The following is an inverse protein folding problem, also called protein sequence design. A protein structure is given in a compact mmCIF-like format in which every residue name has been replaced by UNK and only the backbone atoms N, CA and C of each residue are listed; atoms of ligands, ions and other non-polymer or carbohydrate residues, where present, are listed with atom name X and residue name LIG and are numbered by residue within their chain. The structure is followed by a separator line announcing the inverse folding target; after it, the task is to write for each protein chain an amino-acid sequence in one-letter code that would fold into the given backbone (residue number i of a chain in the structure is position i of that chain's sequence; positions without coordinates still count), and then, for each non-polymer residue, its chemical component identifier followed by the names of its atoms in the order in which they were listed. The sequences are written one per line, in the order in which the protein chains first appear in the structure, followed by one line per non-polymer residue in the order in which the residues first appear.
data_IF_659961846658
#
_entry.id   IF_659961846658
#
_cell.length_a   1.000
_cell.length_b   1.000
_cell.length_c   1.000
_cell.angle_alpha   90.00
_cell.angle_beta   90.00
_cell.angle_gamma   90.00
#
_symmetry.space_group_name_H-M   'P 1'
#
loop_
_entity.id
_entity.type
_entity.pdbx_description
1 polymer ?
#
# COMPACT_ATOMS: atom_id res chain seq x y z
N UNK A 1 -43.33 16.79 29.21
CA UNK A 1 -41.95 16.23 29.00
C UNK A 1 -41.27 16.17 27.74
N UNK A 2 -40.65 17.36 27.49
CA UNK A 2 -40.11 17.54 26.05
C UNK A 2 -38.32 17.25 26.80
N UNK A 3 -38.37 15.94 25.94
CA UNK A 3 -36.52 15.98 26.33
C UNK A 3 -36.04 16.44 25.29
N UNK A 4 -34.57 17.52 25.62
CA UNK A 4 -34.18 18.43 25.16
C UNK A 4 -33.08 17.56 24.39
N UNK A 5 -32.90 17.55 23.11
CA UNK A 5 -32.05 17.34 21.71
C UNK A 5 -30.97 18.12 21.91
N UNK A 6 -29.91 17.41 22.59
CA UNK A 6 -28.50 18.03 22.55
C UNK A 6 -27.98 18.41 20.51
N UNK A 7 -28.15 19.37 20.41
CA UNK A 7 -27.51 19.94 19.70
C UNK A 7 -25.94 19.63 19.63
N UNK A 8 -25.25 18.35 19.29
CA UNK A 8 -24.17 18.33 19.04
C UNK A 8 -23.84 19.06 17.87
N UNK A 9 -22.80 20.01 18.62
CA UNK A 9 -21.89 20.44 17.08
C UNK A 9 -20.85 20.15 16.83
N UNK A 10 -20.78 20.14 15.17
CA UNK A 10 -20.50 19.61 14.44
C UNK A 10 -18.69 20.00 15.13
N UNK A 11 -17.37 19.33 14.66
CA UNK A 11 -16.03 19.30 15.23
C UNK A 11 -15.69 20.54 14.16
N UNK A 12 -15.31 21.45 15.29
CA UNK A 12 -14.39 22.51 14.29
C UNK A 12 -13.20 21.98 13.69
N UNK A 13 -12.86 22.24 12.15
CA UNK A 13 -11.98 22.08 11.23
C UNK A 13 -10.55 22.53 12.09
N UNK A 14 -9.60 21.31 12.85
CA UNK A 14 -8.75 22.11 13.39
C UNK A 14 -7.18 21.78 12.15
N UNK A 15 -6.43 23.06 12.16
CA UNK A 15 -5.53 23.29 11.36
C UNK A 15 -4.14 22.29 11.87
N UNK A 16 -3.58 21.32 11.25
CA UNK A 16 -2.99 21.08 11.48
C UNK A 16 -1.02 21.77 10.73
N UNK A 17 -0.57 23.07 11.03
CA UNK A 17 -0.11 24.03 10.78
C UNK A 17 -0.95 24.55 9.31
N UNK A 18 -0.24 24.67 8.04
CA UNK A 18 -0.93 25.27 6.92
C UNK A 18 -1.74 24.15 6.19
N UNK A 19 -1.78 23.21 6.66
CA UNK A 19 -2.71 21.86 6.51
C UNK A 19 -3.74 21.83 6.56
N UNK A 20 -4.67 21.91 5.37
CA UNK A 20 -6.19 21.59 5.29
C UNK A 20 -6.20 20.26 6.18
N UNK A 21 -7.08 19.97 7.17
CA UNK A 21 -7.92 18.81 7.40
C UNK A 21 -8.89 18.72 7.14
N UNK A 22 -9.76 17.63 6.80
CA UNK A 22 -10.84 17.28 6.51
C UNK A 22 -11.72 17.20 7.56
N UNK A 23 -12.99 17.51 7.53
CA UNK A 23 -13.78 16.98 8.73
C UNK A 23 -14.59 15.85 8.19
N UNK A 24 -15.39 15.73 8.90
CA UNK A 24 -16.35 14.25 8.44
C UNK A 24 -17.27 14.96 7.55
N UNK A 25 -17.76 15.71 7.88
CA UNK A 25 -18.68 16.42 7.05
C UNK A 25 -18.66 16.65 6.00
N UNK A 26 -17.53 17.65 5.45
CA UNK A 26 -16.76 18.04 4.66
C UNK A 26 -16.41 16.35 3.56
N UNK A 27 -16.10 15.60 3.77
CA UNK A 27 -15.94 14.10 3.68
C UNK A 27 -17.05 14.02 3.23
N UNK A 28 -18.30 13.87 3.55
CA UNK A 28 -19.28 13.35 3.72
C UNK A 28 -20.50 14.12 2.34
N UNK A 29 -19.89 15.64 2.34
CA UNK A 29 -20.63 16.30 1.14
C UNK A 29 -19.78 15.90 -0.31
N UNK A 30 -18.85 15.38 0.00
CA UNK A 30 -17.65 15.06 -1.22
C UNK A 30 -18.26 13.50 -1.79
N UNK A 31 -18.58 12.80 -0.66
CA UNK A 31 -19.25 11.10 -1.20
C UNK A 31 -20.47 11.19 -1.77
N UNK A 32 -21.59 12.39 -1.21
CA UNK A 32 -22.56 12.54 -1.55
C UNK A 32 -23.26 13.45 -2.61
N UNK A 33 -22.13 14.35 -3.43
CA UNK A 33 -22.04 14.96 -4.34
C UNK A 33 -22.70 14.50 -5.68
N UNK A 34 -23.31 14.61 -6.48
CA UNK A 34 -23.60 14.47 -7.56
C UNK A 34 -22.48 13.64 -8.85
N UNK A 35 -22.66 12.45 -9.09
CA UNK A 35 -21.38 11.64 -9.03
C UNK A 35 -20.61 12.47 -10.78
N UNK A 36 -21.19 13.09 -11.50
CA UNK A 36 -20.92 13.84 -12.62
C UNK A 36 -20.39 15.09 -12.35
N UNK A 37 -20.94 15.50 -11.74
CA UNK A 37 -19.84 17.03 -10.73
C UNK A 37 -19.02 16.96 -10.20
N UNK A 38 -18.99 15.60 -9.28
CA UNK A 38 -17.87 15.43 -8.65
C UNK A 38 -16.14 14.44 -9.96
N UNK A 39 -17.08 13.49 -10.63
CA UNK A 39 -15.95 13.23 -11.66
C UNK A 39 -15.41 14.55 -12.76
N UNK A 40 -16.25 15.68 -12.76
CA UNK A 40 -15.72 16.78 -13.50
C UNK A 40 -14.26 18.10 -12.43
N UNK A 41 -14.95 17.73 -11.11
CA UNK A 41 -13.91 18.14 -10.17
C UNK A 41 -12.98 17.65 -9.86
N UNK A 42 -12.90 16.10 -9.53
CA UNK A 42 -11.87 15.33 -10.17
C UNK A 42 -10.87 15.61 -10.70
N UNK A 43 -11.19 15.32 -11.88
CA UNK A 43 -10.54 15.56 -13.53
C UNK A 43 -9.75 16.79 -13.15
N UNK A 44 -10.78 18.19 -13.01
CA UNK A 44 -10.00 19.55 -12.59
C UNK A 44 -8.74 19.37 -11.47
N UNK A 45 -9.03 18.89 -10.67
CA UNK A 45 -7.76 18.36 -9.78
C UNK A 45 -6.61 17.71 -10.06
N UNK A 46 -6.86 16.68 -10.76
CA UNK A 46 -6.17 15.80 -11.41
C UNK A 46 -4.88 16.90 -12.19
N UNK A 47 -5.70 17.80 -13.41
CA UNK A 47 -4.91 18.43 -14.14
C UNK A 47 -3.74 19.32 -13.77
N UNK A 48 -4.32 20.40 -12.67
CA UNK A 48 -4.16 20.96 -12.11
C UNK A 48 -2.52 20.69 -11.23
N UNK A 49 -2.58 19.53 -11.14
CA UNK A 49 -1.24 18.62 -10.00
C UNK A 49 -0.65 17.63 -10.54
N UNK A 50 -1.24 16.87 -11.71
CA UNK A 50 -0.44 15.63 -12.58
C UNK A 50 -0.33 16.34 -13.86
N UNK A 51 0.44 15.40 -14.73
CA UNK A 51 0.55 15.37 -16.22
C UNK A 51 -0.89 14.39 -16.41
N UNK A 52 -1.59 15.17 -16.86
CA UNK A 52 -3.11 14.32 -17.02
C UNK A 52 -3.00 12.84 -18.14
N UNK A 53 -1.78 13.16 -19.12
CA UNK A 53 -1.42 11.64 -19.67
C UNK A 53 -0.53 10.40 -19.26
N UNK A 54 0.03 10.82 -18.02
CA UNK A 54 1.09 9.92 -17.80
C UNK A 54 0.43 9.45 -16.68
N UNK A 55 0.76 7.81 -16.44
CA UNK A 55 0.16 6.89 -15.63
C UNK A 55 1.31 5.93 -15.30
N UNK A 56 1.09 5.89 -13.86
CA UNK A 56 2.50 5.10 -13.28
C UNK A 56 2.14 3.45 -13.13
N UNK A 57 3.07 2.44 -13.62
CA UNK A 57 2.95 1.37 -14.03
C UNK A 57 3.79 0.71 -13.22
N UNK A 58 2.91 0.14 -11.62
CA UNK A 58 3.77 -0.84 -11.23
C UNK A 58 3.20 -2.53 -11.31
N UNK A 59 4.34 -3.19 -11.12
CA UNK A 59 3.93 -4.73 -11.12
C UNK A 59 4.19 -5.28 -9.54
N UNK A 60 3.33 -6.01 -9.37
CA UNK A 60 3.12 -6.71 -7.83
C UNK A 60 3.90 -8.13 -8.51
N UNK A 61 4.49 -9.07 -7.33
CA UNK A 61 4.47 -10.16 -6.75
C UNK A 61 4.79 -10.62 -5.71
N UNK A 62 3.86 -11.45 -5.24
CA UNK A 62 3.62 -12.32 -3.92
C UNK A 62 5.18 -12.73 -3.74
N UNK A 63 5.94 -12.64 -2.89
CA UNK A 63 7.07 -13.39 -2.58
C UNK A 63 7.09 -14.50 -1.52
N UNK A 64 6.24 -14.28 -0.88
CA UNK A 64 5.46 -15.25 0.00
C UNK A 64 3.79 -15.29 -0.35
N UNK A 65 3.17 -16.08 -0.15
CA UNK A 65 1.38 -16.50 -0.72
C UNK A 65 1.01 -17.52 -0.09
N UNK A 66 -0.05 -17.19 1.09
CA UNK A 66 -0.84 -18.11 1.78
C UNK A 66 -0.47 -18.68 3.20
N UNK A 67 -1.07 -19.23 4.04
CA UNK A 67 -0.57 -19.29 5.24
C UNK A 67 -0.79 -17.90 5.67
N UNK A 68 -1.51 -16.74 5.82
CA UNK A 68 -1.41 -15.85 6.38
C UNK A 68 -2.31 -15.99 8.10
N UNK A 69 -1.51 -15.74 8.97
CA UNK A 69 -1.90 -15.62 10.28
C UNK A 69 -3.18 -14.67 10.91
N UNK A 70 -3.25 -13.87 9.74
CA UNK A 70 -3.90 -12.92 10.32
C UNK A 70 -5.50 -13.22 9.61
N UNK A 71 -6.54 -12.74 10.14
CA UNK A 71 -8.31 -13.23 10.29
C UNK A 71 -9.15 -11.98 9.00
N UNK A 72 -8.48 -11.53 8.65
CA UNK A 72 -8.96 -10.76 7.38
C UNK A 72 -10.40 -11.59 6.15
N UNK A 73 -11.55 -11.07 6.63
CA UNK A 73 -12.93 -11.64 6.29
C UNK A 73 -12.92 -11.23 4.26
N UNK A 74 -11.52 -10.27 3.97
CA UNK A 74 -11.71 -10.58 2.34
C UNK A 74 -10.07 -10.97 1.94
N UNK A 75 -9.40 -11.83 2.46
CA UNK A 75 -8.48 -12.03 2.30
C UNK A 75 -8.59 -13.75 1.71
N UNK A 76 -7.60 -13.88 0.79
CA UNK A 76 -8.00 -15.29 0.30
C UNK A 76 -6.81 -16.00 0.87
N UNK A 77 -5.80 -15.40 1.20
CA UNK A 77 -4.65 -15.68 2.28
C UNK A 77 -4.72 -16.07 3.44
N UNK A 78 -5.54 -15.62 4.05
CA UNK A 78 -6.25 -15.75 5.10
C UNK A 78 -5.97 -17.37 5.56
N UNK A 79 -5.34 -17.83 6.74
CA UNK A 79 -5.17 -19.24 7.04
C UNK A 79 -6.31 -19.65 8.05
N UNK A 80 -7.26 -18.86 8.36
CA UNK A 80 -8.69 -19.06 8.16
C UNK A 80 -9.37 -19.17 8.16
N UNK A 81 -9.49 -19.21 6.06
CA UNK A 81 -10.32 -19.43 5.44
C UNK A 81 -10.23 -20.11 4.21
N UNK A 82 -11.21 -21.17 3.73
CA UNK A 82 -10.99 -22.29 2.84
C UNK A 82 -10.96 -21.53 1.56
N UNK A 83 -9.87 -20.97 1.20
CA UNK A 83 -9.57 -20.35 -0.14
C UNK A 83 -9.20 -21.66 -1.67
N UNK A 84 -8.63 -22.76 -0.92
CA UNK A 84 -7.93 -23.53 -1.53
C UNK A 84 -6.76 -23.33 -2.33
N UNK A 85 -6.35 -22.34 -1.68
CA UNK A 85 -4.90 -21.54 -2.06
C UNK A 85 -3.73 -22.32 -1.31
N UNK A 86 -2.77 -22.76 -2.58
CA UNK A 86 -1.42 -23.30 -1.38
C UNK A 86 -0.79 -22.49 -0.76
N UNK A 87 -0.31 -22.55 0.74
CA UNK A 87 0.94 -21.48 1.14
C UNK A 87 1.97 -22.16 -0.11
N UNK A 88 2.70 -21.13 -0.23
CA UNK A 88 4.15 -20.98 -0.72
C UNK A 88 5.48 -20.56 0.81
N UNK A 89 6.75 -20.96 0.50
CA UNK A 89 7.38 -20.40 1.26
C UNK A 89 8.14 -19.00 0.42
N UNK A 90 8.94 -18.53 1.13
CA UNK A 90 9.52 -17.18 0.95
C UNK A 90 10.31 -17.51 -0.63
N UNK A 91 10.01 -16.78 -1.61
CA UNK A 91 10.90 -17.09 -3.14
C UNK A 91 12.65 -16.71 -3.15
N UNK A 92 12.81 -17.07 -3.62
CA UNK A 92 14.72 -17.12 -3.84
C UNK A 92 15.08 -15.62 -4.47
N UNK A 93 16.02 -15.12 -3.65
CA UNK A 93 16.15 -13.49 -4.13
C UNK A 93 16.42 -13.26 -5.67
N UNK A 94 17.00 -14.44 -6.43
CA UNK A 94 16.98 -14.78 -7.65
C UNK A 94 16.03 -14.65 -8.30
N UNK A 95 15.10 -15.76 -8.06
CA UNK A 95 14.19 -15.59 -8.57
C UNK A 95 13.25 -14.24 -8.43
N UNK A 96 12.89 -13.44 -7.33
CA UNK A 96 12.24 -12.36 -7.10
C UNK A 96 13.14 -10.80 -8.58
N UNK A 97 14.59 -11.22 -8.39
CA UNK A 97 15.23 -10.37 -9.07
C UNK A 97 14.66 -10.57 -10.73
N UNK A 98 14.47 -11.63 -10.93
CA UNK A 98 14.37 -12.64 -12.94
C UNK A 98 12.98 -11.73 -13.20
N UNK A 99 12.16 -12.10 -12.12
CA UNK A 99 10.77 -11.08 -12.26
C UNK A 99 10.69 -9.97 -12.37
N UNK A 100 11.21 -9.05 -11.22
CA UNK A 100 11.41 -7.88 -11.94
C UNK A 100 12.29 -7.05 -12.70
N UNK A 101 13.13 -7.98 -13.60
CA UNK A 101 13.53 -7.96 -14.74
C UNK A 101 12.59 -7.98 -15.78
N UNK A 102 11.76 -9.25 -15.93
CA UNK A 102 11.07 -9.59 -16.83
C UNK A 102 10.19 -7.72 -16.62
N UNK A 103 9.61 -7.52 -15.74
CA UNK A 103 8.21 -6.49 -15.31
C UNK A 103 9.20 -5.06 -15.63
N UNK A 104 10.61 -4.78 -15.36
CA UNK A 104 10.95 -3.75 -16.64
C UNK A 104 11.09 -3.77 -17.64
N UNK A 105 11.62 -5.00 -18.29
CA UNK A 105 11.33 -5.04 -19.72
C UNK A 105 10.13 -5.01 -20.10
N UNK A 106 9.08 -5.59 -19.23
CA UNK A 106 7.61 -4.92 -20.04
C UNK A 106 6.87 -3.35 -19.42
N UNK A 107 8.21 -2.99 -19.02
CA UNK A 107 7.78 -1.18 -19.15
C UNK A 107 7.28 -0.54 -17.73
N UNK A 108 7.33 -1.58 -16.89
CA UNK A 108 7.22 -1.27 -14.84
C UNK A 108 8.15 -0.10 -15.06
N UNK A 109 7.47 0.73 -13.99
CA UNK A 109 8.39 1.83 -12.83
C UNK A 109 9.05 1.45 -11.77
N UNK A 110 7.79 0.77 -11.30
CA UNK A 110 7.83 0.53 -9.84
C UNK A 110 7.86 -1.64 -9.51
N UNK A 111 8.56 -2.04 -8.92
CA UNK A 111 8.44 -2.86 -8.63
C UNK A 111 8.32 -3.54 -6.69
N UNK A 112 6.79 -4.42 -6.74
CA UNK A 112 5.98 -4.11 -5.22
C UNK A 112 6.40 -6.18 -5.05
N UNK A 113 7.11 -5.71 -3.80
CA UNK A 113 7.22 -6.98 -3.17
C UNK A 113 6.01 -7.71 -1.75
N UNK A 114 5.09 -8.16 -2.29
CA UNK A 114 4.10 -8.78 -1.05
C UNK A 114 4.23 -10.01 -0.43
N UNK A 115 4.55 -10.28 1.27
CA UNK A 115 4.23 -11.31 1.98
C UNK A 115 3.02 -11.40 2.84
N UNK A 116 2.76 -12.65 2.35
CA UNK A 116 1.37 -13.18 3.41
C UNK A 116 1.73 -13.50 4.99
N UNK A 117 2.60 -12.27 5.44
CA UNK A 117 2.92 -12.66 7.08
C UNK A 117 2.11 -11.35 8.09
N UNK A 118 2.11 -11.28 9.51
CA UNK A 118 1.67 -10.53 10.14
C UNK A 118 2.93 -9.34 10.66
N UNK A 119 4.08 -10.21 10.50
CA UNK A 119 5.25 -9.26 10.34
C UNK A 119 6.82 -9.80 9.66
N UNK A 120 7.45 -9.18 9.49
CA UNK A 120 8.65 -10.10 8.71
C UNK A 120 9.53 -10.62 10.53
N UNK A 121 9.79 -11.75 9.94
CA UNK A 121 11.11 -12.50 10.87
C UNK A 121 12.08 -12.09 10.61
N UNK A 122 13.07 -11.75 11.94
CA UNK A 122 14.91 -11.68 11.90
C UNK A 122 15.10 -12.50 10.75
N UNK A 123 15.30 -13.69 10.86
CA UNK A 123 15.73 -14.79 9.69
C UNK A 123 15.22 -14.24 8.27
N UNK A 124 14.46 -13.84 8.15
CA UNK A 124 13.83 -13.46 6.70
C UNK A 124 14.58 -12.29 6.10
N UNK A 125 14.73 -11.51 7.09
CA UNK A 125 14.86 -9.67 6.65
C UNK A 125 16.07 -10.17 5.93
N UNK A 126 17.55 -10.70 6.11
CA UNK A 126 18.43 -10.81 4.91
C UNK A 126 17.96 -10.91 3.54
N UNK A 127 17.38 -12.19 3.51
CA UNK A 127 16.58 -12.34 1.98
C UNK A 127 16.09 -10.94 1.42
N UNK A 128 14.92 -10.36 2.39
CA UNK A 128 14.29 -9.12 1.70
C UNK A 128 15.18 -8.26 1.68
N UNK A 129 16.10 -8.05 2.20
CA UNK A 129 16.94 -6.85 2.20
C UNK A 129 17.68 -7.03 0.92
N UNK A 130 18.13 -8.38 0.62
CA UNK A 130 18.44 -8.54 -0.88
C UNK A 130 18.10 -8.46 -2.00
N UNK A 131 16.58 -8.82 -1.72
CA UNK A 131 15.67 -8.39 -2.91
C UNK A 131 15.10 -7.17 -2.97
N UNK A 132 15.22 -6.27 -2.10
CA UNK A 132 15.08 -4.49 -2.20
C UNK A 132 16.92 -4.09 -2.88
N UNK A 133 17.72 -4.64 -2.50
CA UNK A 133 18.99 -3.94 -3.15
C UNK A 133 18.86 -4.55 -4.15
N UNK A 134 18.79 -5.81 -4.95
CA UNK A 134 18.56 -6.28 -6.47
C UNK A 134 17.62 -5.45 -7.26
N UNK A 135 16.59 -5.10 -6.73
CA UNK A 135 15.65 -4.33 -7.45
C UNK A 135 15.95 -3.32 -7.92
N UNK A 136 16.45 -2.60 -6.53
CA UNK A 136 17.08 -1.29 -6.52
C UNK A 136 18.36 -1.05 -7.84
N UNK A 137 18.66 -1.87 -7.76
CA UNK A 137 19.82 -2.30 -8.97
C UNK A 137 19.70 -2.15 -10.30
N UNK A 138 18.27 -2.22 -10.30
CA UNK A 138 17.53 -2.82 -11.87
C UNK A 138 17.42 -1.41 -12.27
N UNK A 139 17.21 -0.26 -11.56
CA UNK A 139 17.03 1.26 -12.05
C UNK A 139 14.99 1.18 -11.93
N UNK A 140 14.90 -0.02 -10.91
CA UNK A 140 13.40 0.50 -10.71
C UNK A 140 13.32 1.10 -9.47
N UNK A 141 11.82 1.70 -8.65
CA UNK A 141 11.35 2.41 -7.72
C UNK A 141 11.27 0.90 -6.88
N UNK A 142 11.08 0.76 -6.16
CA UNK A 142 10.99 -0.59 -5.32
C UNK A 142 10.08 -0.62 -3.91
N UNK A 143 9.10 -1.24 -3.90
CA UNK A 143 7.87 -1.64 -3.20
C UNK A 143 7.91 -2.40 -2.01
N UNK A 144 7.31 -2.56 -1.23
CA UNK A 144 6.68 -3.68 -0.22
C UNK A 144 5.88 -3.64 0.56
N UNK A 145 5.57 -4.95 0.90
CA UNK A 145 4.33 -4.97 1.89
C UNK A 145 4.93 -6.63 2.96
N UNK A 146 4.86 -6.16 3.94
CA UNK A 146 5.20 -7.16 4.48
C UNK A 146 4.39 -7.51 5.64
N UNK A 147 3.26 -6.63 6.12
CA UNK A 147 2.87 -6.57 7.39
C UNK A 147 3.21 -5.23 8.37
N UNK A 148 3.34 -5.65 9.66
CA UNK A 148 3.84 -4.53 10.31
C UNK A 148 5.26 -4.42 10.98
N UNK A 149 5.90 -3.65 10.33
CA UNK A 149 7.52 -3.53 10.58
C UNK A 149 7.61 -2.81 12.26
N UNK A 150 8.56 -2.98 12.69
CA UNK A 150 9.23 -2.63 13.88
C UNK A 150 10.30 -1.25 13.15
N UNK A 151 10.61 -0.16 14.20
CA UNK A 151 11.43 1.12 13.67
C UNK A 151 12.51 0.30 13.17
N UNK A 152 13.56 -0.77 13.79
CA UNK A 152 14.88 -1.69 13.25
C UNK A 152 14.54 -2.14 11.57
N UNK A 153 13.32 -2.73 11.15
CA UNK A 153 13.13 -3.35 10.00
C UNK A 153 12.94 -2.33 8.92
N UNK A 154 12.51 -1.34 9.67
CA UNK A 154 12.10 -0.31 8.85
C UNK A 154 13.45 0.79 7.91
N UNK A 155 14.08 1.02 9.66
CA UNK A 155 15.43 1.82 8.81
C UNK A 155 16.36 0.74 7.88
N UNK A 156 16.45 -0.63 8.36
CA UNK A 156 17.55 -1.84 7.21
C UNK A 156 16.76 -1.70 5.93
N UNK A 157 15.28 -1.36 6.18
CA UNK A 157 14.51 -1.57 4.33
C UNK A 157 14.92 0.08 3.39
N UNK A 158 14.74 1.32 4.38
CA UNK A 158 15.11 2.00 4.08
C UNK A 158 16.35 2.62 3.15
N UNK A 159 17.41 1.70 4.11
CA UNK A 159 19.31 1.60 3.92
C UNK A 159 19.44 0.60 2.69
N UNK A 160 18.87 -0.30 2.62
CA UNK A 160 18.83 -0.88 1.47
C UNK A 160 18.10 -0.59 0.05
N UNK A 161 17.44 0.61 0.47
CA UNK A 161 17.19 1.66 -1.15
C UNK A 161 15.09 1.20 -0.79
N UNK A 162 14.49 0.53 -0.12
CA UNK A 162 13.10 0.91 -0.46
C UNK A 162 12.44 1.90 -0.39
N UNK A 163 11.98 2.29 -1.76
CA UNK A 163 11.18 3.50 -1.93
C UNK A 163 9.85 3.68 -1.30
N UNK A 164 8.97 2.94 -1.20
CA UNK A 164 7.42 2.40 -1.05
C UNK A 164 7.34 1.57 0.12
N UNK A 165 6.65 1.71 1.17
CA UNK A 165 5.73 0.61 1.96
C UNK A 165 4.36 0.64 2.11
N UNK A 166 4.01 -0.33 1.64
CA UNK A 166 2.09 -0.37 1.39
C UNK A 166 2.06 -0.99 2.83
N UNK A 167 1.06 -0.51 3.51
CA UNK A 167 0.10 -1.02 4.58
C UNK A 167 -1.13 -0.61 4.74
N UNK A 168 -2.30 -1.39 4.53
CA UNK A 168 -3.56 -1.18 4.09
C UNK A 168 -4.36 -1.65 5.86
#
# INVERSE_FOLDING_TARGET
MHAAISEKTAPEVQSLGDRRVWSLEEAQALHDAPFNDLLFQAQTVHRQNFDPNKVQLSRLLSIKTGGCPEDCGYCSQSAHHESGLKASKLMEVRRVIAEATKARDAGATRYCMGAAWRNPKGRDMDAVVAMVEGVKALGMETCMTLGMLDLGQAQRLKEAGLDYYNHN
#
